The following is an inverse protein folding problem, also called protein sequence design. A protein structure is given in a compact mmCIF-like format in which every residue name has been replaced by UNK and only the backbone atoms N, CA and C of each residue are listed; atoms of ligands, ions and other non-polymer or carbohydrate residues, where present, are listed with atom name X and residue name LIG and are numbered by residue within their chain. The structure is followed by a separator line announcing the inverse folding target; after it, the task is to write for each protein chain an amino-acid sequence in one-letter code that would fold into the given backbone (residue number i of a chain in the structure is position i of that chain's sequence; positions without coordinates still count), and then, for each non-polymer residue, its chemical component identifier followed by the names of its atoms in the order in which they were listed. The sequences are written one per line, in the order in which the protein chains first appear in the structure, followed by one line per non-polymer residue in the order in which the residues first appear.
data_IF_116139559581
#
_entry.id   IF_116139559581
#
_cell.length_a   1.000
_cell.length_b   1.000
_cell.length_c   1.000
_cell.angle_alpha   90.00
_cell.angle_beta   90.00
_cell.angle_gamma   90.00
#
_symmetry.space_group_name_H-M   'P 1'
#
loop_
_entity.id
_entity.type
_entity.pdbx_description
1 polymer ?
#
# COMPACT_ATOMS: atom_id res chain seq x y z
N UNK A 1 46.45 -6.26 -0.57
CA UNK A 1 45.32 -6.75 0.20
C UNK A 1 44.18 -6.04 0.55
N UNK A 2 43.26 -6.90 -0.20
CA UNK A 2 41.78 -6.21 0.21
C UNK A 2 40.99 -6.67 1.42
N UNK A 3 40.79 -5.70 2.13
CA UNK A 3 39.90 -5.97 3.28
C UNK A 3 38.65 -6.66 3.35
N UNK A 4 38.23 -7.50 3.19
CA UNK A 4 36.75 -7.89 2.95
C UNK A 4 35.89 -7.34 4.34
N UNK A 5 34.72 -6.96 4.07
CA UNK A 5 33.74 -6.05 5.07
C UNK A 5 33.13 -7.25 5.51
N UNK A 6 32.90 -7.81 6.79
CA UNK A 6 31.96 -8.79 6.98
C UNK A 6 31.16 -8.11 7.41
N UNK A 7 30.00 -8.19 6.44
CA UNK A 7 28.74 -7.26 7.15
C UNK A 7 27.84 -8.15 7.87
N UNK A 8 28.11 -8.36 9.33
CA UNK A 8 27.41 -8.62 9.80
C UNK A 8 25.98 -8.09 10.26
N UNK A 9 25.11 -8.21 9.77
CA UNK A 9 23.74 -7.57 9.75
C UNK A 9 22.71 -8.05 11.44
N UNK A 10 22.74 -7.42 11.90
CA UNK A 10 22.28 -7.58 13.15
C UNK A 10 20.74 -7.61 12.94
N UNK A 11 20.80 -9.11 13.53
CA UNK A 11 19.00 -9.67 13.31
C UNK A 11 17.94 -9.07 14.53
N UNK A 12 19.06 -8.28 15.07
CA UNK A 12 17.37 -6.93 15.84
C UNK A 12 16.99 -5.89 14.72
N UNK A 13 18.12 -5.49 14.29
CA UNK A 13 17.90 -4.32 13.26
C UNK A 13 16.90 -4.93 12.02
N UNK A 14 17.00 -6.16 11.32
CA UNK A 14 16.48 -6.82 10.32
C UNK A 14 14.85 -7.31 10.83
N UNK A 15 14.84 -7.38 12.37
CA UNK A 15 13.47 -7.87 12.52
C UNK A 15 12.69 -6.39 12.98
N UNK A 16 13.29 -5.24 13.58
CA UNK A 16 12.62 -4.06 13.30
C UNK A 16 12.13 -3.72 11.89
N UNK A 17 12.59 -3.69 11.12
CA UNK A 17 12.44 -3.26 9.62
C UNK A 17 11.39 -3.96 9.13
N UNK A 18 11.62 -5.61 9.38
CA UNK A 18 10.20 -6.24 9.33
C UNK A 18 8.74 -5.87 9.57
N UNK A 19 9.12 -5.16 10.92
CA UNK A 19 8.11 -5.32 11.55
C UNK A 19 7.68 -3.88 11.22
N UNK A 20 8.37 -2.78 11.03
CA UNK A 20 8.12 -1.54 10.47
C UNK A 20 7.60 -1.66 8.84
N UNK A 21 7.97 -2.59 7.61
CA UNK A 21 7.24 -3.22 6.63
C UNK A 21 5.88 -3.35 7.16
N UNK A 22 5.72 -4.37 8.05
CA UNK A 22 4.03 -5.02 7.76
C UNK A 22 3.21 -3.74 8.67
N UNK A 23 3.51 -3.11 9.74
CA UNK A 23 2.71 -1.95 10.06
C UNK A 23 2.41 -0.59 9.47
N UNK A 24 3.35 -0.54 8.49
CA UNK A 24 2.76 0.63 7.14
C UNK A 24 2.05 -0.28 5.89
N UNK A 25 2.24 -1.52 5.93
CA UNK A 25 0.89 -2.04 5.02
C UNK A 25 -0.29 -1.69 5.59
N UNK A 26 -0.03 -2.10 6.60
CA UNK A 26 -1.68 -2.40 7.60
C UNK A 26 -2.05 -1.13 7.38
N UNK A 27 -1.36 0.04 7.94
CA UNK A 27 -1.66 1.55 8.12
C UNK A 27 -2.04 1.72 6.67
N UNK A 28 -1.65 2.07 5.36
CA UNK A 28 -1.72 2.09 4.22
C UNK A 28 -3.41 1.57 3.47
N UNK A 29 -3.37 -0.02 3.98
CA UNK A 29 -4.62 -0.73 4.05
C UNK A 29 -5.46 -0.24 4.35
N UNK A 30 -5.68 0.42 5.62
CA UNK A 30 -6.62 1.21 6.12
C UNK A 30 -7.19 2.63 5.81
N UNK A 31 -5.76 3.22 5.30
CA UNK A 31 -6.04 4.68 4.53
C UNK A 31 -7.09 4.25 3.56
N UNK A 32 -6.55 3.11 2.39
CA UNK A 32 -6.99 2.85 1.21
C UNK A 32 -8.76 2.61 1.36
N UNK A 33 -9.15 2.87 2.78
CA UNK A 33 -10.57 2.33 3.20
C UNK A 33 -11.27 3.30 2.74
N UNK A 34 -10.45 4.64 2.64
CA UNK A 34 -11.25 6.21 2.36
C UNK A 34 -10.67 6.65 1.02
N UNK A 35 -10.27 5.77 -0.23
CA UNK A 35 -10.28 6.13 -1.51
C UNK A 35 -11.83 6.00 -1.86
N UNK A 36 -11.89 6.71 -3.11
CA UNK A 36 -13.00 7.03 -3.71
C UNK A 36 -13.15 6.61 -5.28
N UNK A 37 -14.34 6.28 -5.41
CA UNK A 37 -14.42 5.60 -6.75
C UNK A 37 -15.35 6.49 -7.64
N UNK A 38 -14.88 6.73 -8.85
CA UNK A 38 -14.93 8.09 -9.68
C UNK A 38 -15.44 6.76 -11.29
N UNK A 39 -16.99 7.24 -11.56
CA UNK A 39 -17.54 6.21 -13.03
C UNK A 39 -17.31 7.16 -14.00
N UNK A 40 -16.39 6.89 -15.40
CA UNK A 40 -16.41 7.95 -16.28
C UNK A 40 -17.21 6.57 -17.53
N UNK A 41 -18.40 7.20 -17.87
CA UNK A 41 -18.31 7.18 -19.23
C UNK A 41 -17.68 7.64 -20.49
N UNK A 42 -16.12 6.86 -21.10
CA UNK A 42 -16.02 7.12 -22.69
C UNK A 42 -16.78 7.46 -23.39
N UNK A 43 -16.88 8.00 -24.57
CA UNK A 43 -17.72 8.17 -25.81
C UNK A 43 -17.75 6.42 -26.13
N UNK A 44 -17.67 5.35 -25.81
CA UNK A 44 -18.30 3.95 -26.17
C UNK A 44 -18.98 3.65 -25.14
N UNK A 45 -20.04 2.79 -25.41
CA UNK A 45 -21.40 2.47 -24.26
C UNK A 45 -20.33 1.15 -23.03
N UNK A 46 -18.95 1.49 -22.37
CA UNK A 46 -18.33 0.71 -21.83
C UNK A 46 -18.10 2.07 -20.77
N UNK A 47 -18.83 1.16 -19.36
CA UNK A 47 -18.51 2.44 -18.37
C UNK A 47 -17.13 1.95 -18.01
N UNK A 48 -16.37 2.51 -17.25
CA UNK A 48 -15.20 2.24 -16.17
C UNK A 48 -15.18 2.78 -15.18
N UNK A 49 -14.96 2.32 -14.05
CA UNK A 49 -14.58 2.66 -12.50
C UNK A 49 -13.11 3.03 -12.79
N UNK A 50 -12.93 4.08 -12.59
CA UNK A 50 -11.27 4.78 -11.43
C UNK A 50 -11.29 4.57 -10.33
N UNK A 51 -10.78 3.85 -9.10
CA UNK A 51 -10.43 4.23 -7.96
C UNK A 51 -9.69 5.11 -7.74
N UNK A 52 -9.85 5.63 -7.10
CA UNK A 52 -8.64 6.94 -6.62
C UNK A 52 -8.32 6.83 -4.94
N UNK A 53 -7.32 6.38 -5.15
CA UNK A 53 -5.97 5.93 -3.43
C UNK A 53 -6.63 7.17 -2.78
N UNK A 54 -6.07 7.05 -1.63
CA UNK A 54 -6.42 8.32 -0.38
C UNK A 54 -5.05 9.41 -0.54
N UNK A 55 -4.21 8.79 -1.52
CA UNK A 55 -3.15 9.53 -1.62
C UNK A 55 -3.13 10.26 -3.15
N UNK A 56 -4.56 10.05 -3.73
CA UNK A 56 -4.69 10.42 -4.97
C UNK A 56 -3.88 9.71 -6.42
N UNK A 57 -3.75 8.48 -5.75
CA UNK A 57 -3.24 7.81 -7.20
C UNK A 57 -4.70 7.32 -8.27
N UNK A 58 -4.30 6.63 -9.12
CA UNK A 58 -5.17 5.69 -9.87
C UNK A 58 -5.16 4.60 -10.28
N UNK A 59 -6.22 3.87 -9.69
CA UNK A 59 -6.26 2.89 -10.49
C UNK A 59 -7.78 2.39 -11.08
N UNK A 60 -7.22 1.74 -12.65
CA UNK A 60 -8.33 1.45 -13.44
C UNK A 60 -8.86 0.13 -13.67
N UNK A 61 -9.84 -0.28 -13.47
CA UNK A 61 -10.85 -1.23 -13.85
C UNK A 61 -10.77 -1.76 -15.28
N UNK A 62 -9.74 -1.90 -15.62
CA UNK A 62 -9.19 -2.43 -17.07
C UNK A 62 -10.13 -3.54 -17.51
N UNK A 63 -10.79 -3.25 -18.37
CA UNK A 63 -11.73 -4.74 -18.69
C UNK A 63 -11.12 -6.00 -19.08
N UNK A 64 -9.92 -6.26 -18.83
CA UNK A 64 -9.12 -7.43 -19.11
C UNK A 64 -8.94 -8.39 -17.73
N UNK A 65 -8.93 -7.62 -16.11
CA UNK A 65 -8.03 -8.57 -15.37
C UNK A 65 -8.90 -8.77 -14.24
N UNK A 66 -10.46 -8.92 -14.17
CA UNK A 66 -11.13 -10.14 -13.94
C UNK A 66 -11.90 -10.99 -15.00
N UNK A 67 -12.04 -11.93 -15.41
CA UNK A 67 -12.27 -13.17 -16.14
C UNK A 67 -14.07 -13.12 -16.05
N UNK A 68 -14.60 -13.06 -17.47
CA UNK A 68 -15.86 -13.72 -17.49
C UNK A 68 -17.50 -13.57 -16.67
N UNK A 69 -17.16 -13.36 -15.81
CA UNK A 69 -18.28 -13.61 -14.62
C UNK A 69 -19.49 -12.75 -13.97
N UNK A 70 -18.24 -11.15 -13.48
CA UNK A 70 -18.70 -10.50 -13.04
C UNK A 70 -18.03 -9.33 -13.23
N UNK A 71 -18.54 -8.58 -14.32
CA UNK A 71 -18.75 -6.97 -14.20
C UNK A 71 -19.48 -6.40 -13.20
N UNK A 72 -19.13 -4.95 -13.31
CA UNK A 72 -19.74 -4.32 -11.92
C UNK A 72 -21.11 -4.41 -12.85
N UNK A 73 -22.10 -4.69 -12.16
CA UNK A 73 -23.48 -4.59 -13.09
C UNK A 73 -24.16 -3.36 -13.50
N UNK A 74 -23.54 -2.38 -14.58
CA UNK A 74 -23.70 -1.49 -14.71
C UNK A 74 -23.19 -0.51 -15.01
N UNK A 75 -21.99 -0.88 -14.67
CA UNK A 75 -20.43 -0.26 -14.96
C UNK A 75 -20.10 0.47 -12.79
N UNK A 76 -21.24 0.09 -12.06
CA UNK A 76 -21.02 0.59 -10.95
C UNK A 76 -20.35 -0.71 -10.43
N UNK A 77 -19.51 -0.23 -9.15
CA UNK A 77 -18.92 -1.35 -8.10
C UNK A 77 -20.42 -1.36 -6.78
N UNK A 78 -20.57 -2.13 -6.28
CA UNK A 78 -22.09 -1.79 -5.46
C UNK A 78 -21.57 -2.62 -4.12
N UNK A 79 -20.23 -3.49 -4.04
CA UNK A 79 -20.01 -4.05 -2.65
C UNK A 79 -18.86 -3.69 -2.60
N UNK A 80 -18.46 -3.94 -0.81
CA UNK A 80 -17.29 -3.84 -0.23
C UNK A 80 -16.51 -4.77 -0.81
N UNK A 81 -16.78 -6.31 -0.81
CA UNK A 81 -15.88 -7.32 -1.87
C UNK A 81 -15.37 -7.38 -3.36
N UNK A 82 -16.65 -6.66 -3.83
CA UNK A 82 -15.85 -6.09 -5.24
C UNK A 82 -14.77 -4.75 -5.18
N UNK A 83 -15.00 -4.12 -4.68
CA UNK A 83 -14.39 -2.82 -4.03
C UNK A 83 -12.76 -3.33 -3.91
N UNK A 84 -12.51 -4.52 -2.80
CA UNK A 84 -11.57 -5.21 -2.19
C UNK A 84 -10.29 -5.38 -3.31
N UNK A 85 -10.62 -6.07 -4.44
CA UNK A 85 -9.30 -6.13 -5.21
C UNK A 85 -8.83 -4.92 -5.93
N UNK A 86 -9.22 -3.86 -5.63
CA UNK A 86 -8.76 -2.57 -6.53
C UNK A 86 -7.84 -1.93 -5.37
N UNK A 87 -8.54 -1.78 -3.76
CA UNK A 87 -8.21 -1.38 -2.31
C UNK A 87 -6.34 -1.72 -2.52
N UNK A 88 -6.48 -3.47 -2.75
CA UNK A 88 -5.56 -4.26 -2.64
C UNK A 88 -4.24 -3.93 -3.83
N UNK A 89 -4.54 -3.87 -4.56
CA UNK A 89 -4.11 -3.36 -5.78
C UNK A 89 -3.24 -1.51 -5.70
N UNK A 90 -3.82 -0.82 -5.39
CA UNK A 90 -3.75 0.52 -5.24
C UNK A 90 -2.73 0.26 -3.80
N UNK A 91 -2.72 -0.29 -3.11
CA UNK A 91 -1.64 -0.11 -2.18
C UNK A 91 -0.45 -1.21 -2.52
N UNK A 92 -0.62 -1.64 -3.64
CA UNK A 92 0.65 -2.33 -4.42
C UNK A 92 1.04 -1.80 -5.62
N UNK A 93 0.22 -0.93 -6.46
CA UNK A 93 0.61 -0.42 -7.38
C UNK A 93 0.31 1.33 -8.08
N UNK A 94 0.00 1.84 -7.12
CA UNK A 94 -0.47 3.10 -7.24
C UNK A 94 1.68 3.78 -6.75
N UNK A 95 2.05 4.75 -7.46
CA UNK A 95 3.53 4.79 -7.33
C UNK A 95 3.49 5.93 -6.11
N UNK A 96 2.40 6.90 -5.73
CA UNK A 96 2.28 7.40 -4.92
C UNK A 96 1.92 7.11 -3.21
N UNK A 97 1.10 6.10 -3.41
CA UNK A 97 0.68 4.63 -2.19
C UNK A 97 2.48 4.38 -1.77
N UNK A 98 3.01 4.03 -2.94
CA UNK A 98 4.25 2.88 -2.74
C UNK A 98 5.53 4.07 -2.17
N UNK A 99 5.44 5.29 -2.64
CA UNK A 99 6.03 6.76 -1.78
C UNK A 99 5.49 6.59 -0.44
N UNK A 100 4.66 6.86 -0.29
CA UNK A 100 3.71 6.63 1.52
C UNK A 100 4.52 5.61 2.38
N UNK A 101 3.96 4.60 1.20
CA UNK A 101 4.97 3.35 2.00
C UNK A 101 6.25 3.08 2.47
N UNK A 102 6.87 3.83 1.35
CA UNK A 102 8.80 3.74 1.68
C UNK A 102 8.81 4.74 2.78
N UNK A 103 7.81 5.89 3.21
CA UNK A 103 8.27 6.97 4.26
C UNK A 103 7.49 6.81 5.35
N UNK A 104 6.83 5.67 5.49
CA UNK A 104 6.12 5.46 6.57
C UNK A 104 6.68 4.45 7.35
N UNK A 105 7.08 3.25 6.35
CA UNK A 105 8.43 2.46 6.76
C UNK A 105 9.80 3.01 7.71
N UNK A 106 10.45 4.14 6.92
CA UNK A 106 11.44 4.50 7.47
C UNK A 106 11.00 5.00 8.81
N UNK A 107 10.20 6.40 8.88
CA UNK A 107 9.73 7.16 10.22
C UNK A 107 9.51 5.58 11.33
N UNK A 108 8.74 4.66 10.78
CA UNK A 108 8.40 3.69 12.06
C UNK A 108 10.01 2.62 12.17
N UNK A 109 10.66 2.76 11.17
CA UNK A 109 11.84 2.25 11.88
C UNK A 109 12.89 2.75 12.73
N UNK A 110 12.87 4.12 12.25
CA UNK A 110 13.48 5.09 12.81
C UNK A 110 13.41 5.00 14.44
N UNK A 111 11.58 4.84 14.69
CA UNK A 111 11.09 5.18 16.03
C UNK A 111 11.49 3.91 16.93
N UNK A 112 11.99 2.60 16.25
CA UNK A 112 12.18 1.37 16.56
C UNK A 112 14.01 1.71 16.49
N UNK A 113 14.58 2.13 16.06
CA UNK A 113 15.97 2.36 16.61
C UNK A 113 15.84 3.18 17.84
N UNK A 114 15.62 4.61 17.47
CA UNK A 114 15.68 5.45 18.61
C UNK A 114 15.20 4.92 20.09
N UNK A 115 14.25 4.07 20.23
CA UNK A 115 13.52 3.08 21.48
C UNK A 115 14.49 2.39 22.01
N UNK A 116 15.71 1.78 21.48
CA UNK A 116 16.54 0.60 21.72
C UNK A 116 17.51 1.72 22.33
N UNK A 117 18.52 2.55 21.76
CA UNK A 117 18.97 3.39 22.19
C UNK A 117 18.89 4.58 23.58
N UNK A 118 17.50 4.76 23.39
CA UNK A 118 17.28 5.70 24.23
C UNK A 118 16.73 5.17 25.50
N UNK A 119 17.07 3.66 25.98
CA UNK A 119 16.38 3.23 27.25
C UNK A 119 16.86 4.33 27.93
N UNK A 120 15.82 5.34 28.61
CA UNK A 120 15.63 6.37 29.65
C UNK A 120 15.65 5.38 30.68
N UNK A 121 16.86 5.29 31.25
CA UNK A 121 16.73 4.48 32.72
C UNK A 121 16.75 5.79 33.84
N UNK A 122 15.23 5.75 34.06
CA UNK A 122 14.45 6.51 35.33
C UNK A 122 15.09 5.82 36.08
N UNK A 123 15.95 6.05 36.99
CA UNK A 123 16.88 6.37 38.24
C UNK A 123 15.23 6.82 39.35
#
# INVERSE_FOLDING_TARGET
MAKTIQLKLNKRLLTNLLKSIVISLVVIFILEHFGRIEYKKPRSDKYYAIYHTFFDGSVYSDTNFLTKNNYPKFGEVETYTELLPYRILATIYSEEDFVAFLILTGIIWLIFIFKQYVRIKIE
#
